data_IF_581675957018
#
_entry.id   IF_581675957018
#
_cell.length_a   1.000
_cell.length_b   1.000
_cell.length_c   1.000
_cell.angle_alpha   90.00
_cell.angle_beta   90.00
_cell.angle_gamma   90.00
#
_symmetry.space_group_name_H-M   'P 1'
#
loop_
_entity.id
_entity.type
_entity.pdbx_description
1 polymer ?
#
# COMPACT_ATOMS: atom_id res chain seq x y z
N UNK A 1 -18.29 -55.44 19.41
CA UNK A 1 -17.90 -56.01 18.03
C UNK A 1 -16.52 -54.91 17.82
N UNK A 2 -15.49 -54.99 18.14
CA UNK A 2 -14.41 -53.59 17.28
C UNK A 2 -13.78 -54.47 16.13
N UNK A 3 -13.96 -53.44 15.66
CA UNK A 3 -13.43 -53.72 13.55
C UNK A 3 -12.17 -52.87 13.46
N UNK A 4 -11.39 -53.69 14.00
CA UNK A 4 -9.66 -53.36 13.51
C UNK A 4 -9.73 -52.10 12.11
N UNK A 5 -8.73 -51.41 12.38
CA UNK A 5 -8.19 -51.00 11.33
C UNK A 5 -6.67 -50.94 11.01
N UNK A 6 -6.65 -51.40 9.84
CA UNK A 6 -5.08 -52.13 9.82
C UNK A 6 -4.27 -50.82 8.92
N UNK A 7 -3.31 -50.80 9.61
CA UNK A 7 -1.76 -49.97 8.86
C UNK A 7 -1.59 -50.72 7.58
N UNK A 8 -1.95 -49.66 6.11
CA UNK A 8 -1.48 -50.10 5.31
C UNK A 8 -0.10 -49.33 5.16
N UNK A 9 1.17 -50.49 5.09
CA UNK A 9 2.78 -49.49 4.78
C UNK A 9 2.15 -49.17 3.11
N UNK A 10 2.95 -48.12 2.75
CA UNK A 10 3.64 -47.77 1.42
C UNK A 10 4.80 -48.41 1.33
N UNK A 11 5.19 -48.81 -0.03
CA UNK A 11 6.28 -49.61 -0.39
C UNK A 11 7.98 -48.33 -0.36
N UNK A 12 8.55 -48.82 0.75
CA UNK A 12 9.86 -47.83 0.09
C UNK A 12 11.25 -48.25 -1.12
N UNK A 13 11.37 -47.52 -1.82
CA UNK A 13 12.44 -47.55 -2.81
C UNK A 13 12.27 -47.40 -4.36
N UNK A 14 12.42 -45.66 -4.73
CA UNK A 14 12.50 -45.39 -5.69
C UNK A 14 14.06 -45.00 -5.72
N UNK A 15 15.10 -45.28 -6.43
CA UNK A 15 16.41 -45.19 -6.77
C UNK A 15 16.11 -44.18 -7.75
N UNK A 16 17.05 -42.80 -7.15
CA UNK A 16 17.40 -41.39 -7.95
C UNK A 16 18.53 -41.98 -8.57
N UNK A 17 18.51 -42.25 -9.96
CA UNK A 17 19.85 -42.11 -10.50
C UNK A 17 20.33 -41.09 -10.82
N UNK A 18 21.49 -41.31 -10.37
CA UNK A 18 22.82 -39.81 -10.39
C UNK A 18 22.88 -39.95 -11.73
N UNK A 19 22.45 -38.73 -12.92
CA UNK A 19 22.71 -38.77 -14.04
C UNK A 19 23.93 -37.77 -13.94
N UNK A 20 25.12 -38.06 -14.34
CA UNK A 20 26.53 -37.46 -14.90
C UNK A 20 26.35 -36.20 -15.86
N UNK A 21 26.95 -35.09 -15.62
CA UNK A 21 26.77 -34.57 -17.08
C UNK A 21 28.01 -34.96 -17.54
N UNK A 22 28.02 -35.18 -18.57
CA UNK A 22 29.33 -35.45 -19.39
C UNK A 22 30.03 -33.85 -19.45
N UNK A 23 31.37 -33.56 -19.40
CA UNK A 23 32.33 -32.56 -19.20
C UNK A 23 32.53 -32.63 -20.53
N UNK A 24 31.96 -31.61 -21.17
CA UNK A 24 32.56 -31.54 -23.24
C UNK A 24 33.36 -30.41 -22.58
N UNK A 25 34.62 -31.35 -22.25
CA UNK A 25 35.72 -29.78 -22.71
C UNK A 25 35.96 -28.88 -24.15
N UNK A 26 35.70 -28.09 -24.54
CA UNK A 26 35.67 -27.44 -25.72
C UNK A 26 37.34 -26.44 -25.75
N UNK A 27 38.02 -26.98 -26.27
CA UNK A 27 39.17 -26.41 -25.98
C UNK A 27 39.81 -25.23 -26.95
N UNK A 28 39.34 -24.30 -27.38
CA UNK A 28 39.14 -23.28 -27.94
C UNK A 28 40.56 -22.37 -27.90
N UNK A 29 41.82 -22.53 -28.50
CA UNK A 29 42.62 -22.15 -28.68
C UNK A 29 42.92 -21.02 -29.80
N UNK A 30 42.62 -20.01 -29.24
CA UNK A 30 43.00 -18.61 -30.13
C UNK A 30 43.90 -17.68 -29.22
N UNK A 31 45.03 -17.91 -30.64
CA UNK A 31 46.28 -17.46 -29.89
C UNK A 31 46.55 -15.62 -30.14
N UNK A 32 47.83 -15.13 -29.63
CA UNK A 32 47.95 -13.91 -29.12
C UNK A 32 47.69 -12.62 -29.97
N UNK A 33 47.54 -11.75 -29.55
CA UNK A 33 48.24 -10.20 -30.44
C UNK A 33 47.38 -9.36 -30.79
N UNK A 34 47.53 -8.81 -30.13
CA UNK A 34 47.32 -6.55 -30.41
C UNK A 34 47.58 -6.52 -28.96
N UNK A 35 48.81 -5.83 -28.42
CA UNK A 35 48.48 -4.32 -27.69
C UNK A 35 48.11 -3.29 -28.63
N UNK A 36 46.86 -2.97 -27.97
CA UNK A 36 46.09 -1.86 -28.51
C UNK A 36 46.10 -0.87 -27.44
N UNK A 37 46.46 -0.22 -27.12
CA UNK A 37 46.49 1.16 -26.42
C UNK A 37 45.13 1.57 -26.19
N UNK A 38 44.43 1.24 -25.39
CA UNK A 38 42.40 1.57 -25.47
C UNK A 38 42.51 3.19 -24.88
N UNK A 39 41.72 4.11 -25.57
CA UNK A 39 41.54 4.89 -25.06
C UNK A 39 41.40 4.55 -23.74
N UNK A 40 41.76 5.94 -22.41
CA UNK A 40 41.45 6.31 -21.14
C UNK A 40 40.18 6.17 -20.59
N UNK A 41 39.18 5.55 -19.88
CA UNK A 41 37.81 5.27 -20.03
C UNK A 41 37.55 6.92 -19.69
N UNK A 42 37.18 7.81 -20.16
CA UNK A 42 36.96 9.08 -19.97
C UNK A 42 36.31 9.42 -18.77
N UNK A 43 36.08 9.77 -17.59
CA UNK A 43 35.38 10.17 -16.85
C UNK A 43 34.25 10.58 -17.04
N UNK A 44 33.03 9.56 -17.55
CA UNK A 44 31.73 10.25 -18.00
C UNK A 44 31.44 10.89 -17.11
N UNK A 45 31.01 12.39 -17.44
CA UNK A 45 30.96 13.37 -16.49
C UNK A 45 29.64 13.62 -15.29
N UNK A 46 29.72 14.08 -14.12
CA UNK A 46 28.83 14.22 -13.76
C UNK A 46 27.32 14.26 -13.94
N UNK A 47 26.93 14.00 -14.41
CA UNK A 47 25.35 14.06 -14.47
C UNK A 47 24.81 13.63 -13.42
N UNK A 48 24.31 15.14 -13.34
CA UNK A 48 23.17 15.11 -11.79
C UNK A 48 22.99 13.92 -11.41
N UNK A 49 23.14 12.96 -10.42
CA UNK A 49 22.93 12.32 -9.63
C UNK A 49 21.37 11.72 -9.72
N UNK A 50 20.47 11.15 -10.35
CA UNK A 50 19.27 10.80 -10.86
C UNK A 50 19.52 10.28 -8.95
N UNK A 51 17.89 10.76 -8.66
CA UNK A 51 17.74 10.97 -7.03
C UNK A 51 16.91 8.74 -7.30
N UNK A 52 17.91 8.24 -6.57
CA UNK A 52 18.22 6.59 -6.78
C UNK A 52 17.34 5.68 -5.81
N UNK A 53 15.85 5.80 -6.73
CA UNK A 53 15.01 4.89 -6.09
C UNK A 53 14.80 4.21 -5.01
N UNK A 54 14.32 3.75 -3.55
CA UNK A 54 14.52 2.24 -2.80
C UNK A 54 14.38 1.42 -3.27
N UNK A 55 15.03 -0.02 -3.44
CA UNK A 55 15.06 -0.88 -4.35
C UNK A 55 15.64 -0.57 -5.97
N UNK A 56 16.29 0.08 -5.84
CA UNK A 56 17.42 0.42 -7.28
C UNK A 56 18.48 -0.03 -7.20
N UNK A 57 18.99 -0.88 -6.78
CA UNK A 57 19.48 -1.85 -6.61
C UNK A 57 21.13 -1.54 -7.87
N UNK A 58 20.94 -1.19 -8.74
CA UNK A 58 21.81 -1.03 -9.89
C UNK A 58 21.87 0.55 -10.68
N UNK A 59 21.02 1.52 -10.00
CA UNK A 59 20.90 2.94 -10.25
C UNK A 59 20.05 3.04 -11.44
N UNK A 60 19.32 2.34 -12.24
CA UNK A 60 18.51 2.40 -13.52
C UNK A 60 17.81 3.73 -13.51
N UNK A 61 17.08 4.17 -11.86
CA UNK A 61 15.80 4.59 -11.94
C UNK A 61 14.59 3.72 -11.67
N UNK A 62 14.38 2.77 -11.73
CA UNK A 62 13.68 1.63 -11.48
C UNK A 62 13.91 0.19 -10.32
N UNK A 63 13.13 0.03 -9.66
CA UNK A 63 13.19 -1.35 -8.83
C UNK A 63 12.26 -1.78 -9.14
N UNK A 64 13.34 -3.37 -9.81
CA UNK A 64 12.20 -4.52 -10.07
C UNK A 64 13.30 -5.68 -10.25
N UNK A 65 12.71 -7.15 -10.99
CA UNK A 65 13.26 -8.03 -10.74
C UNK A 65 14.08 -8.23 -11.03
N UNK A 66 14.94 -7.11 -11.54
CA UNK A 66 16.40 -7.23 -12.14
C UNK A 66 17.37 -6.95 -10.83
N UNK A 67 16.52 -5.92 -9.64
CA UNK A 67 17.69 -4.98 -8.81
C UNK A 67 17.38 -6.37 -7.56
N UNK A 68 15.96 -6.91 -7.46
CA UNK A 68 16.10 -8.24 -7.11
C UNK A 68 16.90 -9.38 -6.73
N UNK A 69 17.26 -9.39 -8.44
CA UNK A 69 18.31 -10.68 -8.94
C UNK A 69 19.69 -10.32 -7.94
N UNK A 70 19.94 -9.00 -8.54
CA UNK A 70 21.18 -8.38 -8.07
C UNK A 70 21.43 -8.49 -6.55
N UNK A 71 21.02 -8.45 -5.77
CA UNK A 71 20.72 -8.37 -4.28
C UNK A 71 20.96 -10.20 -4.14
N UNK A 72 20.38 -11.10 -4.31
CA UNK A 72 20.57 -11.91 -3.96
C UNK A 72 21.46 -12.67 -4.64
N UNK A 73 22.32 -12.51 -6.04
CA UNK A 73 23.56 -12.46 -6.28
C UNK A 73 24.40 -12.27 -5.31
N UNK A 74 24.62 -10.50 -4.85
CA UNK A 74 25.12 -10.18 -3.69
C UNK A 74 25.11 -10.58 -2.28
N UNK A 75 24.37 -11.51 -1.86
CA UNK A 75 23.74 -11.96 -0.72
C UNK A 75 24.67 -13.14 -0.77
N UNK A 76 24.52 -13.91 -2.30
CA UNK A 76 25.45 -14.92 -2.11
C UNK A 76 26.54 -14.98 -2.73
N UNK A 77 27.20 -13.84 -2.59
CA UNK A 77 28.97 -13.65 -2.58
C UNK A 77 29.62 -13.80 -4.63
N UNK A 78 28.51 -13.90 -5.02
CA UNK A 78 28.30 -14.29 -6.72
C UNK A 78 28.77 -13.29 -7.35
N UNK A 79 28.76 -11.98 -6.71
CA UNK A 79 29.48 -10.57 -7.24
C UNK A 79 29.65 -9.68 -5.31
N UNK A 80 30.57 -8.96 -6.09
CA UNK A 80 31.38 -8.72 -4.63
C UNK A 80 30.81 -7.23 -4.42
N UNK A 81 30.16 -6.35 -5.00
CA UNK A 81 29.60 -4.82 -5.37
C UNK A 81 28.16 -4.83 -5.78
N UNK A 82 27.30 -3.98 -5.59
CA UNK A 82 25.62 -3.45 -6.31
C UNK A 82 26.49 -1.79 -6.34
N UNK A 83 25.89 -1.26 -7.47
CA UNK A 83 25.86 -0.38 -8.25
C UNK A 83 25.40 0.58 -6.89
N UNK A 84 24.34 0.46 -6.55
CA UNK A 84 23.68 1.50 -5.36
C UNK A 84 23.35 0.57 -4.08
N UNK A 85 24.87 -0.15 -3.47
CA UNK A 85 24.17 -0.36 -2.53
C UNK A 85 23.17 0.06 -1.44
N UNK A 86 23.01 1.56 -1.47
CA UNK A 86 22.54 2.41 -0.44
C UNK A 86 20.73 1.85 -0.35
N UNK A 87 20.47 1.92 -1.79
CA UNK A 87 19.11 1.55 -2.24
C UNK A 87 19.09 0.32 -2.32
N UNK A 88 19.54 -0.35 -1.83
CA UNK A 88 19.63 -2.21 -2.02
C UNK A 88 18.52 -2.38 -0.70
N UNK A 89 19.28 -1.98 0.22
CA UNK A 89 18.61 -2.18 1.90
C UNK A 89 17.01 -1.24 1.90
N UNK A 90 16.27 -2.63 1.42
CA UNK A 90 14.73 -2.04 1.53
C UNK A 90 14.08 -2.37 2.54
N UNK A 91 14.07 -2.34 3.67
CA UNK A 91 13.88 -2.57 5.06
C UNK A 91 14.25 -1.71 5.98
N UNK A 92 15.64 -1.26 5.72
CA UNK A 92 16.44 0.16 6.49
C UNK A 92 16.97 -0.81 7.37
N UNK A 93 17.88 -1.93 7.68
CA UNK A 93 17.83 -2.40 9.07
C UNK A 93 19.50 -2.51 8.94
N UNK A 94 20.14 -1.64 7.75
CA UNK A 94 21.39 -1.60 7.64
C UNK A 94 22.27 -2.61 6.54
N UNK A 95 21.71 -3.99 6.47
CA UNK A 95 22.30 -4.92 5.57
C UNK A 95 21.41 -5.02 4.36
N UNK A 96 22.30 -5.77 2.73
CA UNK A 96 21.55 -6.07 1.77
C UNK A 96 21.60 -7.79 1.78
N UNK A 97 20.31 -7.81 2.06
CA UNK A 97 20.22 -9.18 2.18
C UNK A 97 19.08 -10.08 1.01
N UNK A 98 18.85 -11.57 1.39
CA UNK A 98 17.38 -12.00 0.57
C UNK A 98 15.95 -11.65 0.90
N UNK A 99 15.80 -10.53 1.94
CA UNK A 99 14.80 -10.21 2.48
C UNK A 99 14.80 -8.31 1.30
N UNK A 100 15.16 -8.08 1.30
CA UNK A 100 14.97 -6.69 0.38
C UNK A 100 15.20 -6.89 -0.99
N UNK A 101 15.57 -8.20 -1.35
CA UNK A 101 15.34 -9.08 -3.04
C UNK A 101 13.41 -9.68 -2.79
N UNK A 102 13.20 -9.58 -1.68
CA UNK A 102 11.74 -10.43 -1.62
C UNK A 102 11.03 -9.28 -1.22
N UNK A 103 11.32 -8.08 -0.79
CA UNK A 103 10.56 -7.47 -0.88
C UNK A 103 10.60 -6.33 -2.31
N UNK A 104 11.63 -6.38 -2.74
CA UNK A 104 11.21 -5.17 -4.17
C UNK A 104 10.39 -6.80 -5.40
N UNK A 105 10.90 -8.06 -4.86
CA UNK A 105 9.62 -8.94 -5.82
C UNK A 105 8.23 -8.81 -5.50
N UNK A 106 7.94 -8.38 -4.14
CA UNK A 106 7.09 -8.33 -3.73
C UNK A 106 5.91 -7.07 -4.58
N UNK A 107 6.71 -6.12 -4.39
CA UNK A 107 6.78 -4.64 -4.73
C UNK A 107 6.11 -4.90 -6.61
N UNK A 108 6.94 -5.31 -6.87
CA UNK A 108 6.83 -5.53 -8.51
C UNK A 108 6.23 -6.73 -8.98
N UNK A 109 5.25 -7.08 -8.26
CA UNK A 109 4.41 -8.68 -7.81
C UNK A 109 3.24 -7.79 -7.84
N UNK A 110 3.69 -6.68 -7.43
CA UNK A 110 2.05 -6.01 -6.78
C UNK A 110 1.45 -6.64 -5.22
N UNK A 111 2.63 -7.61 -4.45
CA UNK A 111 2.39 -7.77 -3.49
C UNK A 111 2.48 -6.84 -2.43
N UNK A 112 3.29 -6.06 -2.57
CA UNK A 112 3.77 -4.73 -1.88
C UNK A 112 3.20 -3.34 -2.47
N UNK A 113 1.64 -3.44 -2.81
CA UNK A 113 0.66 -2.44 -3.47
C UNK A 113 0.53 -1.63 -2.71
N UNK A 114 0.79 -1.37 -1.58
CA UNK A 114 1.37 -0.27 -0.35
C UNK A 114 1.98 -0.82 0.86
N UNK A 115 3.27 -0.07 0.72
CA UNK A 115 3.90 -0.14 1.79
C UNK A 115 3.32 1.36 3.09
N UNK A 116 2.22 2.35 2.66
CA UNK A 116 1.46 3.29 2.26
C UNK A 116 -0.23 2.60 2.73
N UNK A 117 -0.53 2.22 3.57
CA UNK A 117 -1.98 2.09 3.88
C UNK A 117 -3.05 2.61 4.64
N UNK A 118 -4.00 3.31 3.93
CA UNK A 118 -4.90 3.67 4.94
C UNK A 118 -5.86 2.74 5.26
N UNK A 119 -6.31 2.88 6.52
CA UNK A 119 -7.04 1.79 7.18
C UNK A 119 -8.27 2.69 8.28
N UNK A 120 -8.99 1.82 8.45
CA UNK A 120 -10.03 1.90 8.94
C UNK A 120 -9.97 1.18 10.54
N UNK A 121 -10.28 2.05 11.55
CA UNK A 121 -10.24 1.57 13.04
C UNK A 121 -10.67 2.51 13.58
N UNK A 122 -11.57 1.38 15.12
CA UNK A 122 -12.26 2.35 15.75
C UNK A 122 -11.32 3.07 16.72
N UNK A 123 -11.56 4.35 17.05
CA UNK A 123 -10.62 4.70 17.88
C UNK A 123 -11.15 4.76 19.82
N UNK A 124 -12.68 4.83 19.49
CA UNK A 124 -13.53 4.95 20.60
C UNK A 124 -14.75 3.98 20.57
N UNK A 125 -15.48 3.37 21.26
CA UNK A 125 -15.03 2.84 22.58
C UNK A 125 -13.81 1.65 22.50
N UNK A 126 -12.56 1.41 22.59
CA UNK A 126 -11.47 0.77 22.29
C UNK A 126 -12.31 -0.56 22.45
N UNK A 127 -11.52 -1.72 22.27
CA UNK A 127 -11.87 -2.93 22.22
C UNK A 127 -13.20 -3.71 21.88
N UNK A 128 -14.03 -2.54 21.05
CA UNK A 128 -14.89 -3.01 20.63
C UNK A 128 -15.47 -3.93 18.83
N UNK A 129 -13.70 -4.22 18.57
CA UNK A 129 -13.86 -4.63 17.66
C UNK A 129 -12.99 -6.35 17.77
N UNK A 130 -13.39 -7.36 16.94
CA UNK A 130 -12.86 -8.27 17.38
C UNK A 130 -11.35 -8.39 16.18
N UNK A 131 -10.60 -8.58 16.60
CA UNK A 131 -9.40 -8.34 16.26
C UNK A 131 -9.25 -9.68 15.01
N UNK A 132 -9.78 -11.20 15.33
CA UNK A 132 -9.31 -12.09 14.29
C UNK A 132 -10.10 -11.96 12.92
N UNK A 133 -9.27 -11.42 12.19
CA UNK A 133 -9.53 -11.41 10.29
C UNK A 133 -9.92 -10.24 9.75
N UNK A 134 -9.22 -10.24 8.83
CA UNK A 134 -9.46 -9.17 7.92
C UNK A 134 -11.36 -9.52 6.88
N UNK A 135 -12.04 -9.04 6.64
CA UNK A 135 -12.17 -7.40 7.57
C UNK A 135 -12.61 -7.55 8.94
N UNK A 136 -12.21 -6.62 9.62
CA UNK A 136 -12.27 -6.31 10.78
C UNK A 136 -13.92 -6.23 11.05
N UNK A 137 -14.45 -6.86 12.12
CA UNK A 137 -15.70 -6.65 12.49
C UNK A 137 -16.10 -6.01 13.78
N UNK A 138 -16.43 -4.54 13.94
CA UNK A 138 -16.64 -4.11 15.38
C UNK A 138 -18.89 -4.02 15.53
N UNK A 139 -18.50 -4.49 16.99
CA UNK A 139 -19.98 -4.47 17.61
C UNK A 139 -19.85 -3.32 18.34
N UNK A 140 -21.40 -2.27 18.02
CA UNK A 140 -21.71 -1.22 18.28
C UNK A 140 -23.24 -1.11 19.01
N UNK A 141 -23.37 -0.79 20.45
CA UNK A 141 -24.79 -0.77 20.81
C UNK A 141 -25.99 0.13 19.64
N UNK A 142 -26.32 -0.72 19.63
CA UNK A 142 -28.01 0.36 19.16
C UNK A 142 -27.90 1.52 19.18
N UNK A 143 -28.24 2.75 18.83
CA UNK A 143 -28.15 4.54 19.31
C UNK A 143 -27.14 4.90 19.88
N UNK A 144 -25.53 3.64 19.81
CA UNK A 144 -24.49 3.85 20.40
C UNK A 144 -23.51 5.26 19.61
N UNK A 145 -22.90 6.02 19.78
CA UNK A 145 -21.74 6.60 18.73
C UNK A 145 -20.74 5.84 18.97
N UNK A 146 -19.59 6.39 18.26
CA UNK A 146 -18.66 5.65 18.31
C UNK A 146 -17.70 6.54 17.54
N UNK A 147 -16.02 6.77 17.53
CA UNK A 147 -15.15 7.57 16.72
C UNK A 147 -14.31 6.83 16.17
N UNK A 148 -14.39 6.46 14.57
CA UNK A 148 -13.73 6.23 13.17
C UNK A 148 -12.97 6.68 13.53
N UNK A 149 -11.35 6.07 13.09
CA UNK A 149 -10.23 6.35 12.33
C UNK A 149 -10.03 6.67 11.57
N UNK A 150 -9.40 7.07 10.59
CA UNK A 150 -8.95 7.16 9.10
C UNK A 150 -7.23 7.11 9.55
N UNK A 151 -6.36 6.44 9.23
CA UNK A 151 -5.09 6.22 9.73
C UNK A 151 -3.89 5.45 8.64
N UNK A 152 -2.97 6.48 8.39
CA UNK A 152 -2.07 6.02 7.72
C UNK A 152 -0.76 4.98 8.14
N UNK A 153 -1.13 3.57 7.61
CA UNK A 153 0.17 2.78 8.40
C UNK A 153 1.08 2.88 6.81
N UNK A 154 2.79 3.05 7.64
CA UNK A 154 3.84 3.30 6.33
C UNK A 154 3.15 4.71 5.88
N UNK A 155 4.60 5.63 5.80
CA UNK A 155 5.10 6.99 4.95
C UNK A 155 6.04 7.06 3.73
N UNK A 156 5.79 7.21 2.66
CA UNK A 156 6.97 7.51 1.54
C UNK A 156 7.89 7.14 2.41
N UNK A 157 9.51 7.43 1.71
CA UNK A 157 10.42 7.55 1.90
C UNK A 157 10.62 9.40 1.70
N UNK A 158 10.69 9.21 0.90
CA UNK A 158 10.30 11.11 0.69
C UNK A 158 9.29 12.16 1.57
N UNK A 159 8.34 11.32 2.03
CA UNK A 159 7.15 11.52 3.11
C UNK A 159 6.19 12.43 2.06
N UNK A 160 4.86 13.18 2.36
CA UNK A 160 3.95 13.49 1.51
C UNK A 160 3.48 14.41 2.21
N UNK A 161 3.21 15.52 1.46
CA UNK A 161 3.03 17.40 1.69
C UNK A 161 1.52 17.43 1.42
N UNK A 162 0.65 16.07 1.25
CA UNK A 162 -0.86 16.33 1.26
C UNK A 162 -1.31 14.95 1.54
N UNK A 163 -2.59 14.73 1.83
CA UNK A 163 -3.89 13.83 1.80
C UNK A 163 -5.00 13.86 1.41
N UNK A 164 -5.91 13.07 0.38
CA UNK A 164 -7.09 13.15 0.63
C UNK A 164 -7.77 11.85 0.67
N UNK A 165 -8.75 11.76 1.34
CA UNK A 165 -9.68 10.63 1.69
C UNK A 165 -11.09 10.52 1.51
N UNK A 166 -11.55 9.74 0.71
CA UNK A 166 -12.89 9.40 0.86
C UNK A 166 -13.71 8.25 1.43
N UNK A 167 -14.82 8.54 2.40
CA UNK A 167 -15.18 7.63 3.14
C UNK A 167 -16.72 7.67 2.66
N UNK A 168 -17.22 6.25 2.76
CA UNK A 168 -18.56 5.78 2.62
C UNK A 168 -19.03 5.18 3.72
N UNK A 169 -20.02 5.34 4.37
CA UNK A 169 -20.42 5.16 5.72
C UNK A 169 -21.80 4.66 5.60
N UNK A 170 -22.67 5.04 4.41
CA UNK A 170 -24.30 4.11 4.46
C UNK A 170 -25.27 5.05 4.98
N UNK A 171 -26.18 4.55 5.98
CA UNK A 171 -26.91 5.09 6.36
C UNK A 171 -26.53 4.94 8.18
N UNK A 172 -24.88 5.26 8.60
CA UNK A 172 -24.85 5.32 9.83
C UNK A 172 -25.30 6.61 10.15
N UNK A 173 -25.19 7.45 11.15
CA UNK A 173 -25.38 8.49 12.04
C UNK A 173 -24.19 9.26 11.73
N UNK A 174 -23.92 10.44 10.77
CA UNK A 174 -22.59 11.15 11.13
C UNK A 174 -22.72 12.85 11.48
N UNK A 175 -21.82 12.85 12.36
CA UNK A 175 -22.10 13.88 13.45
C UNK A 175 -20.48 14.73 13.52
N UNK A 176 -21.02 16.13 12.19
CA UNK A 176 -19.52 16.56 12.19
C UNK A 176 -19.05 16.99 12.74
N UNK A 177 -17.77 16.99 13.46
CA UNK A 177 -16.98 18.24 13.92
C UNK A 177 -17.27 19.25 14.67
N UNK A 178 -17.83 20.32 15.78
CA UNK A 178 -17.87 21.67 15.04
C UNK A 178 -16.03 22.62 14.52
N UNK A 179 -15.20 21.97 14.74
CA UNK A 179 -13.94 22.67 14.16
C UNK A 179 -13.39 21.51 13.69
N UNK A 180 -13.29 21.92 11.96
CA UNK A 180 -12.44 21.11 11.03
C UNK A 180 -11.29 20.40 11.50
N UNK A 181 -10.16 20.58 12.66
CA UNK A 181 -9.05 20.52 13.56
C UNK A 181 -9.48 19.67 14.60
N UNK A 182 -11.01 19.36 14.55
CA UNK A 182 -11.21 18.06 15.93
C UNK A 182 -11.33 16.74 14.69
N UNK A 183 -11.42 17.10 13.40
CA UNK A 183 -11.95 15.95 12.96
C UNK A 183 -10.86 15.79 11.81
N UNK A 184 -10.18 16.49 11.16
CA UNK A 184 -8.57 16.11 10.48
C UNK A 184 -7.91 16.83 11.16
N UNK A 185 -7.23 15.51 11.99
CA UNK A 185 -6.07 15.27 13.27
C UNK A 185 -4.90 15.22 12.90
N UNK A 186 -4.89 15.29 11.33
CA UNK A 186 -2.87 15.00 11.31
C UNK A 186 -2.17 16.66 11.42
N UNK A 187 -1.38 16.84 12.34
CA UNK A 187 -0.79 17.79 12.79
C UNK A 187 -0.31 18.30 12.25
N UNK A 188 0.66 18.09 10.49
CA UNK A 188 1.14 18.80 10.12
C UNK A 188 0.24 19.42 9.33
N UNK A 189 -0.83 19.60 8.67
CA UNK A 189 -1.78 20.18 8.37
C UNK A 189 -1.89 21.82 8.57
N UNK A 190 -1.81 22.39 7.58
CA UNK A 190 -1.64 23.74 7.44
C UNK A 190 -3.07 24.18 6.87
N UNK A 191 -3.49 23.63 5.85
CA UNK A 191 -5.15 23.74 5.42
C UNK A 191 -5.64 22.44 5.94
N UNK A 192 -6.86 22.16 6.05
CA UNK A 192 -7.64 21.29 6.20
C UNK A 192 -9.02 21.31 5.90
N UNK A 193 -9.75 20.33 4.66
CA UNK A 193 -10.61 20.94 4.13
C UNK A 193 -11.34 19.40 4.38
N UNK A 194 -13.05 19.82 4.37
CA UNK A 194 -13.97 18.70 4.80
C UNK A 194 -15.24 18.96 3.27
N UNK A 195 -15.41 18.29 2.67
CA UNK A 195 -16.55 18.02 1.54
C UNK A 195 -17.31 17.33 2.08
N UNK A 196 -19.02 18.13 2.17
CA UNK A 196 -19.87 17.06 2.82
C UNK A 196 -20.36 17.21 1.56
N UNK A 197 -21.09 16.14 1.04
CA UNK A 197 -22.14 15.50 -0.30
C UNK A 197 -23.11 16.34 -0.03
N UNK A 198 -23.82 17.27 -0.29
CA UNK A 198 -25.32 17.55 -0.27
C UNK A 198 -26.09 17.09 -1.23
N UNK A 199 -25.75 16.22 -2.32
CA UNK A 199 -26.74 15.18 -2.83
C UNK A 199 -27.30 14.09 -2.53
N UNK A 200 -28.62 14.52 -1.68
CA UNK A 200 -29.00 13.37 -1.03
C UNK A 200 -29.05 11.70 -1.74
N UNK A 201 -28.76 11.64 -3.38
CA UNK A 201 -28.32 10.44 -3.55
C UNK A 201 -27.19 9.79 -3.43
N UNK A 202 -26.76 10.86 -2.54
CA UNK A 202 -24.95 10.25 -2.29
C UNK A 202 -24.72 10.73 -0.35
N UNK A 203 -25.85 10.75 0.25
CA UNK A 203 -26.37 10.46 1.79
C UNK A 203 -24.92 9.24 1.99
N UNK A 204 -24.80 9.31 2.77
CA UNK A 204 -23.62 8.61 3.74
C UNK A 204 -22.35 8.93 3.19
N UNK A 205 -21.45 9.87 2.53
CA UNK A 205 -20.51 9.87 1.73
C UNK A 205 -19.90 11.58 2.52
N UNK A 206 -18.49 11.13 3.10
CA UNK A 206 -17.50 12.48 3.45
C UNK A 206 -16.20 12.51 2.69
N UNK A 207 -15.41 13.59 2.36
CA UNK A 207 -14.18 13.83 1.78
C UNK A 207 -13.25 14.70 2.91
N UNK A 208 -12.48 14.38 2.99
CA UNK A 208 -11.36 14.96 3.82
C UNK A 208 -9.97 15.51 3.19
N UNK A 209 -9.43 16.40 3.17
CA UNK A 209 -8.08 16.55 2.33
C UNK A 209 -7.18 17.66 3.94
N UNK A 210 -6.11 17.78 3.31
CA UNK A 210 -4.99 18.80 4.26
C UNK A 210 -3.92 18.99 3.50
N UNK A 211 -3.31 20.10 3.65
CA UNK A 211 -2.18 20.44 2.49
C UNK A 211 -1.27 20.53 3.98
N UNK A 212 0.36 20.38 4.27
CA UNK A 212 1.15 20.77 5.08
C UNK A 212 1.90 21.94 4.94
N UNK A 213 1.06 22.79 3.28
CA UNK A 213 1.74 24.80 3.51
C UNK A 213 0.76 24.87 2.47
N UNK A 214 0.43 26.12 2.84
CA UNK A 214 -0.26 27.11 1.69
C UNK A 214 0.67 27.66 0.67
N UNK A 215 2.29 27.76 0.76
CA UNK A 215 3.17 28.32 0.46
C UNK A 215 4.66 27.56 -0.23
N UNK A 216 5.14 27.52 -1.05
CA UNK A 216 6.36 26.90 -1.07
C UNK A 216 7.65 27.69 -0.32
N UNK A 217 8.22 26.30 -0.11
CA UNK A 217 8.45 25.35 -0.12
C UNK A 217 7.66 24.52 0.91
N UNK A 218 6.82 23.15 0.18
CA UNK A 218 5.53 22.60 1.32
C UNK A 218 6.65 21.91 2.47
N UNK A 219 6.11 22.12 3.14
CA UNK A 219 6.71 21.00 4.72
C UNK A 219 6.45 19.40 4.36
N UNK A 220 7.56 18.82 4.49
CA UNK A 220 6.88 17.24 4.07
C UNK A 220 6.57 17.00 5.58
N UNK A 221 5.69 16.07 5.36
CA UNK A 221 5.63 15.01 6.82
C UNK A 221 6.01 14.08 6.89
N UNK A 222 6.05 13.36 7.53
CA UNK A 222 6.76 11.45 8.04
C UNK A 222 5.93 11.19 9.03
N UNK A 223 4.05 11.85 8.79
CA UNK A 223 3.63 11.19 10.31
C UNK A 223 2.89 10.06 9.92
N UNK A 224 2.98 9.15 10.46
CA UNK A 224 2.62 8.04 10.69
C UNK A 224 0.91 7.44 11.71
N UNK A 225 0.11 7.12 11.42
CA UNK A 225 -1.13 7.21 12.55
C UNK A 225 -2.46 7.96 11.79
N UNK A 226 -2.95 8.41 12.86
CA UNK A 226 -4.78 8.82 12.61
C UNK A 226 -4.09 10.11 11.90
N UNK A 227 -5.34 10.08 10.61
CA UNK A 227 -5.06 11.68 9.73
C UNK A 227 -6.65 12.44 10.13
N UNK A 228 -7.27 11.33 10.20
CA UNK A 228 -8.82 11.76 10.18
C UNK A 228 -9.86 11.03 11.29
N UNK A 229 -10.42 11.55 12.63
CA UNK A 229 -11.30 11.03 13.41
C UNK A 229 -12.42 11.59 13.34
N UNK A 230 -13.61 10.64 12.89
CA UNK A 230 -14.95 10.64 12.48
C UNK A 230 -15.71 10.25 13.74
N UNK A 231 -16.61 11.28 14.33
CA UNK A 231 -18.09 11.10 15.64
C UNK A 231 -19.42 10.26 14.83
N UNK A 232 -19.03 9.12 14.34
CA UNK A 232 -20.65 7.75 13.40
C UNK A 232 -21.55 7.79 15.02
N UNK A 233 -22.58 7.40 14.63
CA UNK A 233 -23.59 6.23 15.62
C UNK A 233 -24.57 5.51 14.70
N UNK A 234 -24.85 4.29 15.53
CA UNK A 234 -25.48 3.67 15.16
C UNK A 234 -27.29 3.74 15.30
N UNK A 235 -27.72 3.45 14.12
CA UNK A 235 -29.35 3.28 14.31
C UNK A 235 -30.06 2.87 15.37
N UNK A 236 -30.85 3.03 16.23
CA UNK A 236 -32.47 2.35 17.04
C UNK A 236 -32.20 1.07 16.57
N UNK A 237 -32.50 1.11 15.27
CA UNK A 237 -32.74 -0.78 14.61
C UNK A 237 -31.35 -1.38 15.05
N UNK A 238 -31.50 -2.93 15.05
CA UNK A 238 -30.06 -3.59 14.87
C UNK A 238 -29.73 -3.39 13.43
N UNK A 239 -28.71 -3.71 13.12
CA UNK A 239 -27.97 -3.66 11.61
C UNK A 239 -26.64 -4.02 11.48
N UNK A 240 -26.41 -4.69 10.41
CA UNK A 240 -25.09 -4.67 10.07
C UNK A 240 -24.82 -3.76 9.00
N UNK A 241 -23.54 -3.09 8.87
CA UNK A 241 -23.53 -1.46 8.03
C UNK A 241 -21.59 -1.80 7.46
N UNK A 242 -21.02 -1.98 6.36
CA UNK A 242 -19.89 -1.78 5.71
C UNK A 242 -19.48 -0.34 5.39
N UNK A 243 -18.18 0.10 6.35
CA UNK A 243 -17.98 0.91 5.96
C UNK A 243 -17.01 0.65 5.07
N UNK A 244 -16.55 1.63 3.61
CA UNK A 244 -15.71 1.64 3.45
C UNK A 244 -14.88 3.07 2.76
N UNK A 245 -13.58 2.86 2.85
CA UNK A 245 -12.17 3.77 2.46
C UNK A 245 -12.28 4.05 0.69
N UNK A 246 -12.43 4.89 0.09
CA UNK A 246 -12.12 4.77 -1.59
C UNK A 246 -10.73 4.75 -1.78
N UNK A 247 -10.58 4.33 -2.71
CA UNK A 247 -9.09 4.68 -3.40
C UNK A 247 -9.32 5.41 -4.59
N UNK A 248 -8.23 6.41 -4.91
CA UNK A 248 -8.32 7.02 -5.80
C UNK A 248 -8.17 6.41 -7.29
N UNK A 249 -8.53 6.67 -8.49
CA UNK A 249 -8.33 6.21 -9.64
C UNK A 249 -8.05 6.97 -10.35
N UNK A 250 -6.68 7.08 -10.47
CA UNK A 250 -5.94 7.83 -11.40
C UNK A 250 -6.00 7.74 -13.30
N UNK A 251 -6.99 6.87 -13.34
CA UNK A 251 -7.13 6.45 -14.77
C UNK A 251 -7.22 7.16 -15.97
N UNK A 252 -8.75 8.11 -15.85
CA UNK A 252 -9.14 8.67 -16.38
C UNK A 252 -8.62 10.12 -16.80
N UNK A 253 -7.43 10.23 -17.62
CA UNK A 253 -7.34 11.68 -18.02
C UNK A 253 -7.57 12.79 -17.58
N UNK A 254 -6.53 13.25 -16.99
CA UNK A 254 -6.62 14.74 -16.82
C UNK A 254 -5.87 15.88 -17.75
N UNK A 255 -6.83 15.94 -18.70
CA UNK A 255 -6.92 17.69 -18.86
C UNK A 255 -7.88 18.32 -18.21
N UNK A 256 -7.79 19.06 -17.29
CA UNK A 256 -8.97 20.38 -16.67
C UNK A 256 -9.60 19.50 -15.12
N UNK A 257 -8.68 19.95 -14.33
CA UNK A 257 -9.78 21.02 -13.32
C UNK A 257 -10.72 20.23 -12.13
N UNK A 258 -11.29 18.81 -12.62
CA UNK A 258 -11.97 17.91 -11.63
C UNK A 258 -11.29 17.52 -10.50
N UNK A 259 -11.77 17.67 -9.20
CA UNK A 259 -11.05 17.18 -7.83
C UNK A 259 -11.19 15.51 -8.28
N UNK A 260 -9.72 15.41 -7.80
CA UNK A 260 -9.54 13.97 -7.54
C UNK A 260 -10.77 13.11 -6.62
N UNK A 261 -11.17 12.07 -7.05
CA UNK A 261 -12.46 11.04 -6.42
C UNK A 261 -11.48 10.25 -5.77
N UNK A 262 -11.43 10.08 -4.48
CA UNK A 262 -10.66 8.74 -3.45
C UNK A 262 -9.48 9.26 -2.87
N UNK A 263 -9.06 7.94 -1.55
CA UNK A 263 -8.04 8.34 -1.30
C UNK A 263 -6.41 8.49 -1.74
N UNK A 264 -5.25 9.44 -1.43
CA UNK A 264 -4.24 9.82 -2.25
C UNK A 264 -3.61 10.41 -1.06
N UNK A 265 -2.01 10.14 -1.30
CA UNK A 265 -1.26 11.04 -0.81
C UNK A 265 -0.18 11.64 -2.06
N UNK A 266 0.18 12.77 -1.51
CA UNK A 266 0.61 13.74 -2.36
C UNK A 266 1.95 14.25 -2.54
N UNK A 267 3.31 13.91 -2.85
CA UNK A 267 4.29 13.78 -2.58
C UNK A 267 5.13 15.20 -2.74
N UNK A 268 6.65 15.63 -2.96
CA UNK A 268 6.77 16.68 -2.83
C UNK A 268 7.43 16.82 -4.75
N UNK A 269 7.73 15.57 -4.92
CA UNK A 269 7.25 15.43 -6.85
C UNK A 269 6.23 16.30 -7.27
N UNK A 270 4.80 16.31 -6.75
CA UNK A 270 3.88 17.04 -7.42
C UNK A 270 2.86 15.24 -7.47
N UNK A 271 4.13 14.19 -7.33
CA UNK A 271 3.19 12.86 -8.09
C UNK A 271 1.83 12.63 -7.16
N UNK A 272 1.33 12.05 -7.35
CA UNK A 272 -0.02 11.16 -6.47
C UNK A 272 0.39 9.79 -5.89
N UNK A 273 0.23 9.27 -4.85
CA UNK A 273 0.28 7.98 -4.50
C UNK A 273 -0.72 7.24 -4.25
N UNK A 274 -2.06 6.77 -4.80
CA UNK A 274 -2.48 5.69 -4.67
C UNK A 274 -2.55 5.07 -3.33
N UNK A 275 -3.66 4.87 -2.32
CA UNK A 275 -3.57 4.18 -1.30
C UNK A 275 -3.88 2.71 -1.79
N UNK A 276 -3.41 1.73 -1.48
CA UNK A 276 -3.61 0.31 -1.42
C UNK A 276 -4.96 -0.14 -1.94
N UNK A 277 -5.50 -0.65 -3.41
CA UNK A 277 -6.61 -1.49 -3.56
C UNK A 277 -6.63 -2.91 -3.07
N UNK A 278 -7.59 -2.96 -2.30
CA UNK A 278 -8.35 -4.11 -2.27
C UNK A 278 -9.61 -4.79 -2.58
N UNK A 279 -10.03 -4.28 -3.44
CA UNK A 279 -11.08 -5.00 -4.25
C UNK A 279 -12.03 -3.56 -5.58
N UNK A 280 -12.96 -3.98 -5.75
CA UNK A 280 -13.71 -2.99 -6.71
C UNK A 280 -15.63 -3.15 -5.30
N UNK A 281 -16.16 -2.24 -5.04
CA UNK A 281 -17.48 -2.03 -4.70
C UNK A 281 -18.06 -1.20 -5.53
N UNK A 282 -19.05 -1.75 -5.97
CA UNK A 282 -19.84 -1.32 -6.30
C UNK A 282 -21.55 -0.66 -5.09
N UNK A 283 -21.33 0.49 -4.93
CA UNK A 283 -22.13 1.44 -3.56
C UNK A 283 -23.18 1.28 -4.66
N UNK A 284 -24.05 0.40 -4.26
CA UNK A 284 -25.47 0.79 -5.05
C UNK A 284 -26.58 1.68 -4.01
N UNK A 285 -25.85 2.61 -4.51
CA UNK A 285 -26.33 4.31 -4.09
C UNK A 285 -28.45 4.07 -3.88
N UNK A 286 -28.72 2.72 -3.59
CA UNK A 286 -30.22 2.26 -3.21
C UNK A 286 -30.34 2.66 -1.72
N UNK A 287 -29.33 2.87 -0.89
CA UNK A 287 -29.14 3.24 0.57
C UNK A 287 -29.53 2.17 1.33
N UNK A 288 -29.60 0.80 0.79
CA UNK A 288 -29.81 -0.29 1.91
C UNK A 288 -28.88 -0.96 2.66
N UNK A 289 -27.30 0.22 2.75
CA UNK A 289 -26.09 -0.13 2.82
C UNK A 289 -25.51 -1.26 2.49
N UNK A 290 -25.56 -1.98 1.55
CA UNK A 290 -25.49 -3.09 1.15
C UNK A 290 -24.03 -2.81 -0.14
N UNK A 291 -22.80 -3.55 0.46
CA UNK A 291 -21.24 -3.49 -1.04
C UNK A 291 -21.31 -4.81 -1.57
N UNK A 292 -21.64 -4.55 -2.83
CA UNK A 292 -21.56 -5.82 -4.13
C UNK A 292 -19.93 -5.49 -4.75
N UNK A 293 -19.31 -6.16 -3.47
CA UNK A 293 -17.69 -6.79 -4.11
C UNK A 293 -17.34 -6.94 -5.42
N UNK A 294 -18.21 -7.60 -6.35
CA UNK A 294 -18.61 -8.24 -7.48
C UNK A 294 -18.79 -7.80 -8.80
N UNK A 295 -19.24 -6.15 -8.33
CA UNK A 295 -19.49 -5.76 -9.66
C UNK A 295 -18.46 -5.00 -10.29
N UNK A 296 -18.46 -5.12 -11.77
CA UNK A 296 -17.57 -4.82 -12.39
C UNK A 296 -16.60 -3.41 -13.06
N UNK A 297 -18.29 -2.95 -12.70
CA UNK A 297 -18.38 -1.24 -12.47
C UNK A 297 -18.27 -0.50 -10.94
N UNK A 298 -18.22 -1.44 -10.09
CA UNK A 298 -17.49 -0.71 -8.73
C UNK A 298 -16.30 -0.01 -9.01
N UNK A 299 -16.74 1.38 -7.82
CA UNK A 299 -15.64 2.14 -7.21
C UNK A 299 -14.34 1.26 -6.51
N UNK A 300 -12.93 1.87 -6.95
CA UNK A 300 -12.03 0.88 -6.34
C UNK A 300 -12.05 1.24 -4.72
N UNK A 301 -11.43 0.07 -3.88
CA UNK A 301 -11.83 0.27 -2.61
C UNK A 301 -10.40 0.13 -1.62
N UNK A 302 -9.95 0.98 -0.79
CA UNK A 302 -8.40 0.67 -0.29
C UNK A 302 -8.84 0.05 1.23
N UNK A 303 -9.81 0.06 1.91
CA UNK A 303 -10.37 -0.54 3.33
C UNK A 303 -12.06 -0.82 3.55
N UNK A 304 -12.11 -1.54 3.89
CA UNK A 304 -13.36 -2.07 4.86
C UNK A 304 -13.49 -2.03 5.94
N UNK A 305 -14.64 -1.93 6.97
CA UNK A 305 -15.03 -2.01 7.92
C UNK A 305 -16.54 -2.26 8.27
N UNK A 306 -16.66 -3.59 8.93
CA UNK A 306 -17.93 -3.91 9.04
C UNK A 306 -18.30 -3.36 10.79
N UNK A 307 -19.44 -3.11 10.92
CA UNK A 307 -20.25 -2.47 12.06
C UNK A 307 -21.28 -2.97 12.18
N UNK A 308 -21.58 -3.48 13.42
CA UNK A 308 -22.45 -4.37 13.51
C UNK A 308 -23.28 -3.65 15.06
N UNK A 309 -24.12 -3.04 14.53
CA UNK A 309 -25.32 -2.78 15.37
C UNK A 309 -26.15 -3.50 15.71
N UNK A 310 -25.88 -3.59 17.50
CA UNK A 310 -26.62 -4.95 17.87
C UNK A 310 -26.88 -4.30 19.84
#
# INVERSE_FOLDING_TARGET
MLRALSHTRLPSTGRFRQATPAFAALTLLLSLGFLAAGPTPSALGGGDAQPVGRGDANCSGHANSIDALLILQFSAALIDELACPEAADVDSDGAVLSIDASLILQLEAGFQDSLYRMRLTIAEPAGSCQPTGRPTTCAISVGGAFRLSISLDGVPPEGYIAFQTELFFGTLGYTPAALIAEEIVWPDGALRVRFLDDDPARAGFVAHGALSSLSAPYAISNHEGPLVELSLSCPSTPGSFELALLAYESSERFGAHSNPLGSVLSLPSRESISVLKIGRADFDMNLDGTIDPHSEAGRPIAATLAIQCA
#
